data_IF_885309050577
#
_entry.id   IF_885309050577
#
_cell.length_a   1.000
_cell.length_b   1.000
_cell.length_c   1.000
_cell.angle_alpha   90.00
_cell.angle_beta   90.00
_cell.angle_gamma   90.00
#
_symmetry.space_group_name_H-M   'P 1'
#
loop_
_entity.id
_entity.type
_entity.pdbx_description
1 polymer ?
#
# COMPACT_ATOMS: atom_id res chain seq x y z
N UNK A 1 -11.09 9.18 -36.05
CA UNK A 1 -10.40 10.10 -35.03
C UNK A 1 -8.67 9.70 -35.59
N UNK A 2 -8.01 10.85 -35.18
CA UNK A 2 -6.58 10.59 -35.30
C UNK A 2 -6.30 10.16 -34.26
N UNK A 3 -5.67 9.26 -34.53
CA UNK A 3 -4.11 8.91 -33.54
C UNK A 3 -4.04 7.51 -32.60
N UNK A 4 -5.25 7.12 -31.85
CA UNK A 4 -5.80 6.24 -31.71
C UNK A 4 -6.70 4.84 -31.67
N UNK A 5 -6.21 3.54 -31.68
CA UNK A 5 -6.73 2.22 -32.14
C UNK A 5 -7.12 1.51 -31.27
N UNK A 6 -7.58 0.38 -31.56
CA UNK A 6 -7.88 -1.02 -30.38
C UNK A 6 -6.69 -1.78 -29.96
N UNK A 7 -5.44 -1.57 -30.58
CA UNK A 7 -4.36 -1.46 -30.12
C UNK A 7 -3.80 -1.11 -29.17
N UNK A 8 -4.34 0.06 -29.06
CA UNK A 8 -4.06 1.18 -27.88
C UNK A 8 -5.08 1.05 -26.30
N UNK A 9 -5.97 -0.15 -26.91
CA UNK A 9 -6.46 -0.39 -25.23
C UNK A 9 -5.67 -1.10 -24.11
N UNK A 10 -5.69 -0.52 -23.15
CA UNK A 10 -4.89 -0.94 -21.96
C UNK A 10 -3.51 -0.76 -21.86
N UNK A 11 -2.91 0.81 -23.01
CA UNK A 11 -2.33 1.79 -23.07
C UNK A 11 -2.52 3.16 -22.33
N UNK A 12 -1.74 4.16 -21.83
CA UNK A 12 -1.46 5.30 -21.33
C UNK A 12 -1.99 6.17 -22.53
N UNK A 13 -2.83 6.96 -21.92
CA UNK A 13 -3.36 7.98 -23.93
C UNK A 13 -3.76 9.03 -22.53
N UNK A 14 -3.07 10.12 -23.92
CA UNK A 14 -4.27 11.56 -23.89
C UNK A 14 -5.11 11.67 -25.16
N UNK A 15 -6.31 11.65 -24.64
CA UNK A 15 -7.42 12.16 -25.33
C UNK A 15 -7.31 13.79 -25.32
N UNK A 16 -7.78 14.74 -26.43
CA UNK A 16 -7.94 16.11 -26.13
C UNK A 16 -9.52 16.57 -26.63
N UNK A 17 -10.32 16.75 -26.22
CA UNK A 17 -11.88 16.35 -26.54
C UNK A 17 -12.31 18.24 -26.53
N UNK A 18 -13.44 18.07 -27.01
CA UNK A 18 -14.71 19.26 -27.05
C UNK A 18 -15.22 19.19 -25.90
N UNK A 19 -15.28 20.30 -25.35
CA UNK A 19 -16.24 20.61 -23.94
C UNK A 19 -17.02 22.18 -23.93
N UNK A 20 -18.56 22.39 -23.63
CA UNK A 20 -18.96 23.53 -23.87
C UNK A 20 -18.01 24.51 -23.55
N UNK A 21 -17.51 25.84 -24.33
CA UNK A 21 -16.73 26.65 -23.59
C UNK A 21 -14.88 26.48 -23.91
N UNK A 22 -15.02 25.20 -24.87
CA UNK A 22 -13.60 24.89 -25.46
C UNK A 22 -13.00 23.80 -25.27
N UNK A 23 -11.53 23.55 -25.13
CA UNK A 23 -11.29 22.22 -25.44
C UNK A 23 -10.49 21.93 -23.79
N UNK A 24 -10.42 21.02 -23.72
CA UNK A 24 -10.09 19.79 -22.57
C UNK A 24 -8.97 18.84 -22.76
N UNK A 25 -8.15 18.45 -21.62
CA UNK A 25 -7.59 16.78 -22.11
C UNK A 25 -7.78 16.18 -21.03
N UNK A 26 -8.12 14.92 -21.31
CA UNK A 26 -8.26 13.38 -20.69
C UNK A 26 -6.89 12.51 -20.29
N UNK A 27 -6.33 12.06 -19.00
CA UNK A 27 -4.97 11.50 -19.43
C UNK A 27 -5.47 10.61 -18.61
N UNK A 28 -4.83 9.30 -19.20
CA UNK A 28 -5.39 8.01 -17.99
C UNK A 28 -5.22 6.69 -19.21
N UNK A 29 -5.55 5.87 -18.61
CA UNK A 29 -5.49 4.59 -19.38
C UNK A 29 -7.10 4.07 -20.41
N UNK A 30 -6.85 3.70 -21.54
CA UNK A 30 -7.54 3.25 -22.62
C UNK A 30 -8.67 1.99 -22.39
N UNK A 31 -9.92 2.07 -22.13
CA UNK A 31 -10.68 1.31 -21.76
C UNK A 31 -11.33 0.59 -22.91
N UNK A 32 -11.60 1.57 -23.95
CA UNK A 32 -12.48 1.25 -25.11
C UNK A 32 -12.29 2.24 -26.24
N UNK A 33 -12.18 2.05 -27.40
CA UNK A 33 -11.99 2.83 -28.67
C UNK A 33 -12.92 2.17 -29.63
N UNK A 34 -14.23 3.14 -29.76
CA UNK A 34 -15.55 1.81 -30.92
C UNK A 34 -15.53 3.21 -31.98
N UNK A 35 -16.33 3.06 -33.07
CA UNK A 35 -16.40 4.05 -33.74
C UNK A 35 -17.65 5.10 -33.18
N UNK A 36 -17.98 4.45 -31.95
CA UNK A 36 -19.37 5.78 -31.63
C UNK A 36 -18.94 6.07 -30.05
N UNK A 37 -18.00 5.23 -29.61
CA UNK A 37 -17.41 5.77 -28.52
C UNK A 37 -15.51 5.12 -27.50
N UNK A 38 -14.87 6.71 -27.08
CA UNK A 38 -13.67 6.36 -26.57
C UNK A 38 -13.88 6.65 -25.00
N UNK A 39 -13.55 5.30 -24.17
CA UNK A 39 -13.32 5.62 -22.87
C UNK A 39 -12.42 5.45 -21.96
N UNK A 40 -12.24 6.48 -21.47
CA UNK A 40 -10.38 6.84 -20.18
C UNK A 40 -10.56 6.83 -19.52
N UNK A 41 -9.68 5.47 -18.67
CA UNK A 41 -9.96 5.40 -16.93
C UNK A 41 -8.91 6.64 -16.58
N UNK A 42 -9.34 7.50 -15.44
CA UNK A 42 -8.74 8.31 -15.35
C UNK A 42 -7.86 7.95 -14.00
N UNK A 43 -6.48 8.35 -13.34
CA UNK A 43 -5.83 7.59 -12.17
C UNK A 43 -6.87 7.98 -11.12
N UNK A 44 -8.06 8.53 -10.70
CA UNK A 44 -8.63 8.30 -9.85
C UNK A 44 -10.09 7.83 -9.85
N UNK A 45 -9.59 6.53 -11.05
CA UNK A 45 -10.23 5.76 -11.28
C UNK A 45 -12.14 6.18 -11.80
N UNK A 46 -12.48 7.64 -12.59
CA UNK A 46 -13.08 7.88 -13.10
C UNK A 46 -13.56 7.26 -14.76
N UNK A 47 -14.33 6.55 -15.47
CA UNK A 47 -14.32 6.79 -16.45
C UNK A 47 -14.64 7.87 -17.28
N UNK A 48 -13.79 8.21 -18.37
CA UNK A 48 -14.62 9.54 -19.39
C UNK A 48 -14.80 9.10 -20.66
N UNK A 49 -16.05 9.28 -20.79
CA UNK A 49 -16.82 8.73 -21.81
C UNK A 49 -16.67 9.73 -22.70
N UNK A 50 -15.92 10.00 -24.10
CA UNK A 50 -16.11 10.81 -25.21
C UNK A 50 -16.19 10.29 -26.40
N UNK A 51 -17.51 11.07 -26.60
CA UNK A 51 -17.85 10.47 -28.51
C UNK A 51 -16.74 11.23 -29.49
N UNK A 52 -16.29 10.07 -30.64
CA UNK A 52 -15.54 10.22 -31.06
C UNK A 52 -15.84 11.73 -32.13
N UNK A 53 -16.98 12.34 -32.18
CA UNK A 53 -16.93 13.57 -33.21
C UNK A 53 -16.25 14.58 -32.18
N UNK A 54 -16.03 14.47 -30.62
CA UNK A 54 -15.74 15.53 -30.14
C UNK A 54 -14.24 15.65 -29.44
N UNK A 55 -13.41 14.13 -30.03
CA UNK A 55 -12.31 14.18 -30.43
C UNK A 55 -11.41 14.90 -31.08
N UNK A 56 -10.52 16.05 -30.97
CA UNK A 56 -9.55 17.04 -31.29
C UNK A 56 -8.31 16.14 -31.62
N UNK A 57 -7.96 15.89 -30.43
CA UNK A 57 -5.99 15.02 -30.88
C UNK A 57 -6.22 13.75 -29.93
N UNK A 58 -5.96 12.78 -29.92
CA UNK A 58 -5.61 11.71 -29.40
C UNK A 58 -4.37 10.61 -29.46
N UNK A 59 -3.30 10.34 -28.51
CA UNK A 59 -1.99 9.50 -29.10
C UNK A 59 -1.96 8.99 -27.65
N UNK A 60 -1.22 7.62 -28.05
CA UNK A 60 -0.46 7.23 -27.04
C UNK A 60 0.29 7.82 -26.30
N UNK A 61 0.60 7.96 -25.12
CA UNK A 61 1.85 8.45 -24.37
C UNK A 61 2.67 7.61 -23.92
N UNK A 62 3.39 7.62 -23.31
CA UNK A 62 4.38 7.09 -22.78
C UNK A 62 4.05 6.17 -21.11
N UNK A 63 4.30 5.21 -20.66
CA UNK A 63 3.71 4.84 -19.08
C UNK A 63 4.56 5.77 -18.42
N UNK A 64 4.06 6.64 -17.12
CA UNK A 64 4.94 7.44 -17.14
C UNK A 64 6.01 6.66 -16.09
N UNK A 65 7.21 6.74 -16.38
CA UNK A 65 8.27 5.96 -15.26
C UNK A 65 7.90 6.12 -14.12
N UNK A 66 7.98 4.91 -13.60
CA UNK A 66 7.79 5.52 -11.65
C UNK A 66 8.74 6.63 -11.13
N UNK A 67 8.05 7.54 -10.88
CA UNK A 67 9.45 8.40 -10.31
C UNK A 67 9.56 7.96 -9.00
N UNK A 68 10.66 8.60 -8.60
CA UNK A 68 11.91 8.06 -7.10
C UNK A 68 10.67 8.70 -6.13
N UNK A 69 10.95 7.76 -5.45
CA UNK A 69 9.95 7.97 -4.40
C UNK A 69 10.55 9.03 -3.31
N UNK A 70 10.28 9.58 -2.75
CA UNK A 70 11.13 10.33 -1.30
C UNK A 70 10.76 8.90 -0.36
N UNK A 71 11.96 8.15 -0.10
CA UNK A 71 11.76 6.81 0.95
C UNK A 71 11.50 7.16 2.17
N UNK A 72 12.01 8.49 2.51
CA UNK A 72 12.11 8.76 4.32
C UNK A 72 10.84 9.10 4.30
N UNK A 73 10.12 9.81 3.56
CA UNK A 73 8.16 10.03 3.71
C UNK A 73 7.68 9.03 3.57
N UNK A 74 7.87 8.11 2.58
CA UNK A 74 7.67 6.99 2.80
C UNK A 74 7.79 5.94 3.77
N UNK A 75 8.88 6.12 4.63
CA UNK A 75 9.36 4.96 5.31
C UNK A 75 8.12 5.65 6.61
N UNK A 76 7.46 7.02 7.10
CA UNK A 76 6.62 7.66 7.42
C UNK A 76 5.57 6.68 7.58
N UNK A 77 4.99 7.26 6.15
CA UNK A 77 3.54 7.14 5.85
C UNK A 77 3.28 5.79 5.93
N UNK A 78 4.14 4.33 5.81
CA UNK A 78 3.81 3.16 6.06
C UNK A 78 3.25 2.92 7.42
N UNK A 79 4.16 3.39 8.45
CA UNK A 79 3.62 3.57 10.09
C UNK A 79 2.42 4.69 10.12
N UNK A 80 1.90 5.35 8.96
CA UNK A 80 0.86 6.08 9.78
C UNK A 80 -0.29 5.06 9.24
N UNK A 81 -0.12 4.73 7.82
CA UNK A 81 -1.25 3.66 7.69
C UNK A 81 -1.56 2.66 8.36
N UNK A 82 -1.12 1.98 9.18
CA UNK A 82 -1.24 1.42 10.41
C UNK A 82 -0.71 1.60 11.41
N UNK A 83 -1.38 2.42 12.04
CA UNK A 83 -0.87 3.44 13.37
C UNK A 83 -0.87 2.09 14.75
N UNK A 84 -0.10 2.28 15.60
CA UNK A 84 0.28 1.73 16.57
C UNK A 84 -0.64 1.85 17.86
N UNK A 85 -1.13 1.51 18.73
CA UNK A 85 -2.19 1.23 19.62
C UNK A 85 -1.16 2.40 20.37
N UNK A 86 -0.02 2.29 20.94
CA UNK A 86 0.32 3.65 21.92
C UNK A 86 1.47 4.05 20.89
N UNK A 87 1.71 5.78 20.65
CA UNK A 87 2.79 6.12 20.29
C UNK A 87 3.38 6.88 20.82
N UNK A 88 4.93 7.53 20.88
CA UNK A 88 5.83 8.03 21.36
C UNK A 88 6.51 8.82 20.52
N UNK A 89 7.15 10.06 20.35
CA UNK A 89 7.61 11.11 19.66
C UNK A 89 9.35 10.95 20.41
N UNK A 90 10.29 10.92 19.79
CA UNK A 90 11.37 10.90 20.22
C UNK A 90 12.32 11.58 19.14
N UNK A 91 12.25 12.65 18.99
CA UNK A 91 12.61 13.82 17.91
C UNK A 91 11.65 13.45 17.12
N UNK A 92 12.11 12.95 15.56
CA UNK A 92 11.71 12.73 14.93
C UNK A 92 11.08 11.33 14.06
N UNK A 93 12.04 10.65 15.08
CA UNK A 93 11.66 9.14 15.56
C UNK A 93 10.28 8.85 16.39
N UNK A 94 9.69 7.48 15.94
CA UNK A 94 8.64 7.26 16.30
C UNK A 94 8.80 5.96 16.89
N UNK A 95 8.54 5.79 18.02
CA UNK A 95 8.55 4.85 19.28
C UNK A 95 6.70 4.48 18.93
N UNK A 96 6.66 3.03 18.96
CA UNK A 96 5.18 2.38 18.70
C UNK A 96 5.09 1.26 19.59
N UNK A 97 3.93 0.99 20.62
CA UNK A 97 3.62 -0.34 20.94
C UNK A 97 2.22 -0.44 20.81
N UNK A 98 2.23 -1.94 20.79
CA UNK A 98 1.09 -2.84 20.50
C UNK A 98 0.94 -3.95 20.86
N UNK A 99 0.91 -4.54 22.06
CA UNK A 99 1.06 -5.73 22.74
C UNK A 99 1.62 -6.62 22.04
N UNK A 100 3.16 -6.33 21.29
CA UNK A 100 3.94 -7.74 20.73
C UNK A 100 3.09 -7.83 18.83
N UNK A 101 1.92 -6.92 19.25
CA UNK A 101 1.38 -6.99 17.48
C UNK A 101 1.14 -5.97 16.60
N UNK A 102 1.71 -5.76 15.32
CA UNK A 102 2.56 -6.91 14.44
C UNK A 102 3.81 -5.78 14.88
N UNK A 103 5.38 -6.65 14.30
CA UNK A 103 5.90 -5.64 14.21
C UNK A 103 6.38 -4.39 14.25
N UNK A 104 5.57 -4.51 12.64
CA UNK A 104 5.34 -2.83 12.54
C UNK A 104 4.93 -1.92 13.01
N UNK A 105 3.89 -2.70 14.53
CA UNK A 105 3.32 -1.50 15.14
C UNK A 105 3.46 -1.50 16.47
N UNK A 106 5.00 -2.09 16.66
CA UNK A 106 5.66 -2.83 17.75
C UNK A 106 7.11 -2.75 17.78
N UNK A 107 7.59 -1.77 17.30
CA UNK A 107 9.67 -1.18 16.81
C UNK A 107 9.34 0.22 16.87
N UNK A 108 10.18 0.82 17.36
CA UNK A 108 10.98 2.14 16.92
C UNK A 108 11.20 2.15 15.29
N UNK A 109 10.66 3.27 14.40
CA UNK A 109 10.98 3.76 13.55
C UNK A 109 11.70 5.38 13.36
N UNK A 110 12.96 4.67 13.00
CA UNK A 110 13.92 5.56 12.14
C UNK A 110 14.06 6.52 11.67
N UNK A 111 12.84 7.30 11.45
CA UNK A 111 12.17 8.44 10.79
C UNK A 111 13.11 9.77 10.61
N UNK A 112 14.35 9.65 9.78
CA UNK A 112 14.94 11.50 10.66
C UNK A 112 15.73 10.95 11.43
N UNK A 113 15.56 12.45 11.65
CA UNK A 113 16.88 13.14 13.39
C UNK A 113 16.06 12.75 14.52
N UNK A 114 16.69 11.99 16.01
CA UNK A 114 16.21 11.70 17.08
C UNK A 114 16.71 13.29 18.16
N UNK A 115 17.17 14.16 17.36
CA UNK A 115 17.68 15.35 17.57
C UNK A 115 18.50 14.82 19.58
N UNK A 116 19.27 13.87 19.17
CA UNK A 116 19.86 13.83 20.50
C UNK A 116 21.22 12.55 20.15
N UNK A 117 22.07 12.64 21.15
CA UNK A 117 23.05 11.24 20.31
C UNK A 117 22.53 10.07 20.64
N UNK A 118 22.90 9.21 19.39
CA UNK A 118 22.15 7.95 18.96
C UNK A 118 22.23 7.20 20.28
N UNK A 119 23.10 6.78 20.85
CA UNK A 119 23.11 5.98 21.94
C UNK A 119 22.08 6.08 23.43
N UNK A 120 21.81 7.69 23.24
CA UNK A 120 21.05 8.19 24.40
C UNK A 120 19.39 8.34 23.14
N UNK A 121 19.19 7.78 22.21
CA UNK A 121 18.26 7.75 21.53
C UNK A 121 17.52 5.95 22.20
N UNK A 122 18.73 5.47 21.75
CA UNK A 122 18.43 3.89 21.81
C UNK A 122 18.18 3.59 23.32
N UNK A 123 18.80 4.13 24.40
CA UNK A 123 18.58 3.65 25.89
C UNK A 123 16.98 4.76 26.26
N UNK A 124 16.57 5.30 25.48
CA UNK A 124 15.19 6.06 25.66
C UNK A 124 14.29 5.25 25.28
N UNK A 125 14.53 4.72 23.96
CA UNK A 125 13.83 3.37 23.68
C UNK A 125 13.51 2.39 24.07
N UNK A 126 14.98 1.72 24.75
CA UNK A 126 14.48 0.68 25.67
C UNK A 126 13.91 0.95 26.89
N UNK A 127 13.70 1.85 27.14
CA UNK A 127 13.25 2.61 29.08
C UNK A 127 11.33 1.98 28.06
N UNK A 128 11.36 3.08 27.13
CA UNK A 128 9.62 2.70 26.52
C UNK A 128 9.43 1.40 26.58
N UNK A 129 10.23 0.55 25.94
CA UNK A 129 9.52 -0.63 25.52
C UNK A 129 9.65 -1.45 26.75
N UNK A 130 10.41 -1.34 28.00
CA UNK A 130 10.61 -1.65 29.03
C UNK A 130 9.18 -1.23 29.61
N UNK A 131 8.60 -0.06 30.12
CA UNK A 131 7.50 -0.33 30.23
C UNK A 131 6.11 -0.54 29.84
N UNK A 132 6.30 -0.87 28.44
CA UNK A 132 5.19 -1.59 28.15
C UNK A 132 4.86 -3.22 27.90
N UNK A 133 6.08 -3.68 28.29
CA UNK A 133 6.55 -5.05 28.98
C UNK A 133 7.11 -5.80 27.23
N UNK A 134 7.66 -5.23 26.90
CA UNK A 134 7.92 -5.47 25.20
C UNK A 134 9.32 -5.48 25.04
N UNK A 135 10.02 -6.67 24.35
CA UNK A 135 11.34 -6.40 24.15
C UNK A 135 11.52 -5.31 22.98
N UNK A 136 12.42 -4.60 23.12
CA UNK A 136 12.82 -3.31 21.87
C UNK A 136 13.75 -3.47 21.02
N UNK A 137 12.59 -3.38 19.70
CA UNK A 137 13.16 -3.67 18.21
C UNK A 137 12.91 -2.27 17.76
N UNK A 138 13.86 -1.90 17.06
CA UNK A 138 14.61 -1.11 16.02
C UNK A 138 13.95 -1.21 14.32
N UNK A 139 12.96 -0.59 13.52
CA UNK A 139 12.85 -1.07 11.93
C UNK A 139 13.83 0.13 11.93
N UNK A 140 14.50 -0.26 10.69
CA UNK A 140 16.07 0.19 9.96
C UNK A 140 15.56 -0.56 8.90
N UNK A 141 15.64 0.65 7.75
CA UNK A 141 16.17 0.38 6.32
C UNK A 141 17.54 -0.14 6.18
N UNK A 142 17.53 -1.33 4.85
CA UNK A 142 18.97 -2.07 5.30
C UNK A 142 19.84 -1.01 4.15
N UNK A 143 20.69 -1.05 4.93
CA UNK A 143 21.87 0.08 4.30
C UNK A 143 22.21 1.26 4.72
N UNK A 144 20.45 1.70 5.38
CA UNK A 144 20.61 3.31 5.93
C UNK A 144 21.80 3.43 7.11
N UNK A 145 21.97 5.19 7.08
CA UNK A 145 22.80 5.47 8.25
C UNK A 145 22.33 4.77 9.39
N UNK A 146 21.09 5.03 9.83
CA UNK A 146 20.80 3.99 11.47
C UNK A 146 20.85 2.80 11.39
N UNK A 147 21.06 2.00 10.22
CA UNK A 147 20.98 0.66 10.63
C UNK A 147 22.44 0.01 10.43
N UNK A 148 23.10 0.81 9.92
CA UNK A 148 25.27 0.81 10.30
C UNK A 148 24.90 1.11 11.25
N UNK A 149 24.42 2.47 12.14
CA UNK A 149 25.10 2.72 13.59
C UNK A 149 24.75 1.79 14.68
N UNK A 150 23.83 1.65 14.59
CA UNK A 150 22.91 1.06 15.49
C UNK A 150 23.87 -0.61 15.41
N UNK A 151 23.63 -0.85 14.70
CA UNK A 151 24.49 -2.20 14.62
C UNK A 151 26.22 -2.07 15.44
N UNK A 152 26.21 -1.20 14.95
CA UNK A 152 28.17 -0.68 15.39
C UNK A 152 27.76 -0.42 17.15
N UNK A 153 26.75 -0.10 17.74
CA UNK A 153 26.10 -0.63 19.06
C UNK A 153 25.99 -1.27 19.56
N UNK A 154 25.79 -2.93 18.88
CA UNK A 154 25.71 -3.95 19.40
C UNK A 154 24.40 -4.53 19.12
N UNK A 155 23.91 -3.68 18.44
CA UNK A 155 22.50 -4.31 18.27
C UNK A 155 22.12 -5.78 17.07
N UNK A 156 21.26 -6.78 17.11
CA UNK A 156 21.64 -7.97 16.05
C UNK A 156 20.19 -8.07 15.50
N UNK A 157 20.24 -8.69 14.00
CA UNK A 157 19.20 -8.92 13.51
C UNK A 157 18.22 -9.43 14.82
N UNK A 158 16.42 -8.93 15.08
CA UNK A 158 15.44 -9.55 16.11
C UNK A 158 15.35 -10.54 15.19
N UNK A 159 15.12 -10.96 13.75
CA UNK A 159 14.31 -12.51 13.23
C UNK A 159 15.43 -13.08 12.09
N UNK A 160 16.67 -13.69 12.67
CA UNK A 160 18.07 -13.59 11.54
C UNK A 160 17.61 -14.71 10.60
N UNK A 161 16.27 -15.78 10.74
CA UNK A 161 15.82 -16.66 9.96
C UNK A 161 14.75 -15.93 9.36
N UNK A 162 14.27 -14.84 9.57
CA UNK A 162 13.11 -14.11 8.31
C UNK A 162 13.90 -13.18 7.23
N UNK A 163 13.40 -13.91 6.38
CA UNK A 163 13.54 -12.86 4.98
C UNK A 163 13.28 -10.84 5.39
N UNK A 164 14.03 -10.23 4.70
CA UNK A 164 13.46 -8.91 4.51
C UNK A 164 12.07 -8.65 4.15
N UNK A 165 11.71 -7.28 4.81
CA UNK A 165 10.34 -6.91 4.38
C UNK A 165 10.61 -6.03 3.20
N UNK A 166 10.12 -6.50 2.04
CA UNK A 166 10.50 -5.25 0.71
C UNK A 166 8.94 -4.79 0.98
N UNK A 167 9.19 -3.02 0.91
CA UNK A 167 8.41 -2.29 0.63
C UNK A 167 8.07 -1.78 -0.78
N UNK A 168 7.23 -2.05 -1.45
CA UNK A 168 6.71 -1.83 -3.13
C UNK A 168 5.89 -0.65 -3.51
N UNK A 169 6.40 -0.19 -4.07
CA UNK A 169 4.85 0.66 -4.29
C UNK A 169 4.71 1.09 -6.12
N UNK A 170 3.90 1.61 -6.70
CA UNK A 170 3.52 2.13 -7.77
C UNK A 170 2.25 3.42 -7.82
N UNK A 171 1.88 3.38 -9.04
CA UNK A 171 0.44 4.79 -9.25
C UNK A 171 -0.43 4.14 -9.81
N UNK A 172 -1.81 4.85 -9.13
CA UNK A 172 -2.80 3.72 -9.19
C UNK A 172 -3.45 3.90 -10.44
N UNK A 173 -3.35 4.67 -11.50
CA UNK A 173 -3.37 4.09 -12.95
C UNK A 173 -3.08 2.78 -13.11
N UNK A 174 -1.85 2.38 -12.67
CA UNK A 174 -1.61 0.90 -13.04
C UNK A 174 -2.61 -0.12 -12.50
N UNK A 175 -3.25 0.02 -11.10
CA UNK A 175 -3.76 -0.61 -10.28
C UNK A 175 -5.40 -0.25 -9.98
N UNK A 176 -5.80 0.37 -10.52
CA UNK A 176 -7.52 1.09 -10.78
C UNK A 176 -8.51 0.33 -11.51
N UNK A 177 -7.76 -0.93 -12.26
CA UNK A 177 -8.53 -1.67 -12.97
C UNK A 177 -9.79 -2.07 -12.65
N UNK A 178 -11.09 -2.47 -13.53
CA UNK A 178 -12.03 -2.98 -13.13
C UNK A 178 -12.10 -4.58 -12.57
N UNK A 179 -11.74 -4.75 -10.96
CA UNK A 179 -11.67 -6.30 -10.45
C UNK A 179 -12.56 -7.26 -11.64
N UNK A 180 -12.23 -8.52 -11.30
CA UNK A 180 -13.24 -9.18 -12.26
C UNK A 180 -13.82 -10.27 -10.97
N UNK A 181 -14.18 -9.78 -9.79
CA UNK A 181 -15.29 -10.30 -8.82
C UNK A 181 -15.73 -8.81 -8.08
N UNK A 182 -16.71 -9.49 -7.81
CA UNK A 182 -17.51 -8.33 -6.83
C UNK A 182 -16.64 -8.17 -5.59
N UNK A 183 -16.45 -6.91 -5.19
CA UNK A 183 -15.49 -6.65 -3.93
C UNK A 183 -16.21 -5.52 -3.61
N UNK A 184 -16.51 -5.88 -1.89
CA UNK A 184 -17.57 -5.46 -0.94
C UNK A 184 -16.35 -5.00 -0.25
N UNK A 185 -16.23 -3.14 -0.26
CA UNK A 185 -15.69 -2.24 0.57
C UNK A 185 -16.87 -1.96 1.91
N UNK A 186 -16.06 -1.90 2.86
CA UNK A 186 -16.86 -1.92 4.34
C UNK A 186 -15.68 -0.41 4.97
N UNK A 187 -16.22 0.22 5.87
CA UNK A 187 -15.39 1.20 6.47
C UNK A 187 -15.34 0.44 7.68
N UNK A 188 -15.88 -0.81 8.36
CA UNK A 188 -15.60 -1.85 9.44
C UNK A 188 -15.73 -2.81 8.96
N UNK A 189 -14.33 -3.53 9.61
CA UNK A 189 -14.30 -5.18 9.18
C UNK A 189 -15.44 -5.97 10.29
N UNK A 190 -15.40 -6.77 9.95
CA UNK A 190 -16.87 -7.98 10.46
C UNK A 190 -16.39 -9.02 11.27
N UNK A 191 -16.92 -10.19 11.48
CA UNK A 191 -16.18 -11.30 12.12
C UNK A 191 -15.69 -11.90 11.26
N UNK A 192 -16.61 -11.78 10.18
CA UNK A 192 -16.43 -13.08 8.87
C UNK A 192 -14.83 -12.34 8.13
N UNK A 193 -14.46 -11.12 7.99
CA UNK A 193 -13.49 -10.43 7.48
C UNK A 193 -12.25 -10.69 8.46
N UNK A 194 -12.66 -10.78 9.53
CA UNK A 194 -11.45 -11.03 10.31
C UNK A 194 -10.73 -12.71 11.29
N UNK A 195 -12.08 -13.47 10.86
CA UNK A 195 -11.72 -15.09 10.77
C UNK A 195 -11.02 -15.18 9.18
N UNK A 196 -11.49 -14.52 8.19
CA UNK A 196 -10.98 -14.93 6.83
C UNK A 196 -9.40 -13.74 7.23
N UNK A 197 -8.80 -13.30 7.73
CA UNK A 197 -7.76 -12.34 7.64
C UNK A 197 -7.01 -13.00 8.60
N UNK A 198 -6.85 -14.69 9.31
CA UNK A 198 -5.98 -14.78 10.42
C UNK A 198 -5.50 -16.11 10.47
N UNK A 199 -4.79 -17.06 10.36
CA UNK A 199 -5.10 -18.45 10.42
C UNK A 199 -4.58 -18.38 12.29
N UNK A 200 -5.97 -18.35 12.76
CA UNK A 200 -6.08 -18.38 14.26
C UNK A 200 -6.76 -17.30 14.88
N UNK A 201 -6.26 -17.16 16.25
CA UNK A 201 -7.00 -16.34 17.30
C UNK A 201 -6.82 -14.82 16.88
N UNK A 202 -7.59 -14.15 16.96
CA UNK A 202 -7.34 -12.73 17.03
C UNK A 202 -6.77 -12.31 17.78
N UNK A 203 -5.73 -11.54 17.45
CA UNK A 203 -4.72 -10.79 18.84
C UNK A 203 -5.88 -9.37 19.00
N UNK A 204 -5.82 -9.47 20.62
CA UNK A 204 -6.76 -8.57 21.14
C UNK A 204 -6.80 -7.03 20.74
N UNK A 205 -5.61 -6.61 20.36
CA UNK A 205 -4.73 -5.30 20.22
C UNK A 205 -5.34 -5.13 18.86
N UNK A 206 -5.42 -6.58 17.85
CA UNK A 206 -5.55 -6.36 16.16
C UNK A 206 -6.67 -5.20 15.60
N UNK A 207 -8.03 -5.17 16.28
CA UNK A 207 -9.14 -4.10 15.76
C UNK A 207 -8.70 -3.03 16.32
N UNK A 208 -7.55 -2.45 17.19
CA UNK A 208 -7.33 -1.14 17.37
C UNK A 208 -6.27 -0.40 16.23
N UNK A 209 -5.04 -1.39 15.89
CA UNK A 209 -4.31 -1.25 15.03
C UNK A 209 -4.99 -1.55 13.42
N UNK A 210 -5.95 -2.60 13.14
CA UNK A 210 -6.08 -2.51 11.98
C UNK A 210 -7.28 -1.19 11.34
N UNK A 211 -7.68 -0.66 12.34
CA UNK A 211 -8.81 0.41 11.99
C UNK A 211 -8.65 1.62 12.85
N UNK A 212 -7.04 2.05 13.31
CA UNK A 212 -6.76 2.84 14.14
C UNK A 212 -6.33 4.16 12.27
N UNK A 213 -6.32 3.71 11.80
CA UNK A 213 -6.43 4.64 10.38
C UNK A 213 -6.87 5.78 10.56
N UNK A 214 -6.39 6.88 10.21
CA UNK A 214 -7.56 8.21 10.44
C UNK A 214 -8.72 8.09 9.03
N UNK A 215 -8.12 7.02 7.84
CA UNK A 215 -9.09 6.87 6.86
C UNK A 215 -8.70 5.41 6.41
N UNK A 216 -9.44 4.54 6.81
CA UNK A 216 -9.50 2.73 6.52
C UNK A 216 -10.72 1.88 5.50
N UNK A 217 -10.30 1.31 4.97
CA UNK A 217 -11.64 0.23 4.52
C UNK A 217 -10.95 -1.24 4.40
N UNK A 218 -12.10 -1.89 4.07
CA UNK A 218 -11.73 -3.06 4.58
C UNK A 218 -12.79 -3.90 3.34
N UNK A 219 -11.45 -4.83 2.59
CA UNK A 219 -12.25 -5.51 1.42
C UNK A 219 -12.58 -6.71 1.71
N UNK A 220 -13.42 -7.71 1.11
CA UNK A 220 -13.69 -8.58 0.71
C UNK A 220 -14.79 -9.15 -0.29
N UNK A 221 -14.44 -10.51 -0.71
CA UNK A 221 -14.79 -11.01 -1.92
C UNK A 221 -15.54 -12.48 -1.21
N UNK A 222 -16.90 -12.59 -1.65
CA UNK A 222 -17.86 -13.89 -0.97
C UNK A 222 -17.65 -14.60 -2.51
N UNK A 223 -18.06 -15.84 -1.74
CA UNK A 223 -18.49 -16.67 -2.87
C UNK A 223 -19.53 -18.01 -1.57
N UNK A 224 -20.19 -18.23 -2.59
CA UNK A 224 -21.10 -19.09 -2.21
C UNK A 224 -21.79 -19.26 -0.27
N UNK A 225 -21.90 -17.49 0.20
CA UNK A 225 -22.26 -17.20 1.15
C UNK A 225 -20.87 -16.96 2.30
N UNK A 226 -19.41 -17.39 1.85
CA UNK A 226 -18.22 -17.93 2.60
C UNK A 226 -17.15 -16.46 2.13
N UNK A 227 -16.66 -15.61 2.78
CA UNK A 227 -15.42 -14.92 2.76
C UNK A 227 -14.13 -15.59 2.32
N UNK A 228 -13.97 -15.49 0.73
CA UNK A 228 -12.84 -16.32 0.52
C UNK A 228 -11.44 -15.49 0.46
N UNK A 229 -11.53 -13.86 0.17
CA UNK A 229 -10.67 -13.26 -0.26
C UNK A 229 -10.62 -11.99 0.45
N UNK A 230 -10.15 -11.49 1.70
CA UNK A 230 -9.74 -9.85 2.51
C UNK A 230 -8.66 -9.20 1.98
N UNK A 231 -8.29 -7.60 2.22
CA UNK A 231 -7.27 -6.99 2.09
C UNK A 231 -7.68 -5.48 3.15
N UNK A 232 -7.32 -4.90 3.34
CA UNK A 232 -7.25 -3.74 4.16
C UNK A 232 -6.90 -2.33 3.41
N UNK A 233 -7.74 -1.47 3.10
CA UNK A 233 -6.72 -0.44 2.53
C UNK A 233 -6.76 0.81 3.45
N UNK A 234 -5.84 1.52 3.43
CA UNK A 234 -5.65 2.88 4.16
C UNK A 234 -4.98 4.19 3.88
N UNK A 235 -5.84 5.34 4.24
CA UNK A 235 -5.01 6.83 3.13
C UNK A 235 -3.99 7.16 4.12
N UNK A 236 -2.96 7.90 3.78
CA UNK A 236 -1.94 8.48 4.21
C UNK A 236 -1.40 9.92 3.06
N UNK A 237 -2.18 11.28 3.72
CA UNK A 237 -2.26 12.12 2.18
C UNK A 237 -2.50 11.26 0.65
N UNK A 238 -1.96 10.93 -0.01
CA UNK A 238 -1.83 11.21 -1.10
C UNK A 238 -1.82 9.08 -1.99
N UNK A 239 -1.41 8.64 -0.65
CA UNK A 239 -1.08 7.34 -0.52
C UNK A 239 -1.79 6.06 0.20
N UNK A 240 -2.47 5.14 -0.78
CA UNK A 240 -2.64 4.36 -0.45
C UNK A 240 -2.28 2.97 0.43
N UNK A 241 -2.04 2.86 1.08
CA UNK A 241 -1.29 1.53 2.13
C UNK A 241 -2.16 0.10 1.94
N UNK A 242 -1.92 -0.52 0.99
CA UNK A 242 -2.23 -2.04 1.36
C UNK A 242 -2.13 -2.76 1.88
N UNK A 243 -2.70 -3.91 2.98
CA UNK A 243 -2.12 -5.00 3.60
C UNK A 243 -3.04 -5.79 4.42
N UNK A 244 -2.90 -6.70 5.06
CA UNK A 244 -3.94 -8.11 5.66
C UNK A 244 -5.01 -8.61 4.36
N UNK A 245 -3.68 -8.41 3.16
CA UNK A 245 -4.23 -9.60 1.93
C UNK A 245 -4.33 -11.28 2.14
N UNK A 246 -4.95 -11.80 2.21
CA UNK A 246 -5.36 -13.08 1.83
C UNK A 246 -6.41 -13.36 1.36
N UNK A 247 -6.47 -14.85 1.15
CA UNK A 247 -6.90 -15.97 -0.02
C UNK A 247 -6.68 -16.53 0.62
N UNK A 248 -8.16 -17.70 0.68
CA UNK A 248 -8.54 -19.12 1.60
C UNK A 248 -8.06 -19.85 0.28
N UNK A 249 -7.09 -20.64 0.69
CA UNK A 249 -6.61 -21.89 0.32
C UNK A 249 -6.78 -22.63 -1.07
N UNK A 250 -8.14 -22.81 -1.22
CA UNK A 250 -8.98 -23.13 -1.94
C UNK A 250 -9.03 -22.78 -3.38
N UNK A 251 -9.01 -21.27 -3.49
CA UNK A 251 -9.51 -20.12 -4.01
C UNK A 251 -8.23 -19.53 -4.50
N UNK A 252 -6.96 -19.72 -4.24
CA UNK A 252 -5.90 -18.90 -4.48
C UNK A 252 -5.14 -19.30 -5.54
N UNK A 253 -4.50 -18.25 -6.54
CA UNK A 253 -3.93 -18.15 -8.23
C UNK A 253 -5.59 -18.27 -9.20
N UNK A 254 -6.84 -17.58 -8.49
CA UNK A 254 -7.43 -17.52 -9.13
C UNK A 254 -7.68 -15.57 -9.51
N UNK A 255 -6.40 -14.65 -9.26
CA UNK A 255 -6.98 -13.44 -9.14
C UNK A 255 -7.82 -12.85 -8.35
N UNK A 256 -8.28 -13.21 -7.19
CA UNK A 256 -8.99 -12.72 -6.17
C UNK A 256 -7.76 -11.77 -5.11
N UNK A 257 -6.84 -12.00 -4.65
CA UNK A 257 -5.14 -11.12 -4.41
C UNK A 257 -5.81 -9.93 -5.39
N UNK A 258 -5.49 -9.85 -6.78
CA UNK A 258 -5.60 -8.94 -7.63
C UNK A 258 -6.75 -7.98 -7.55
N UNK A 259 -8.00 -8.35 -7.32
CA UNK A 259 -9.22 -7.91 -7.06
C UNK A 259 -9.49 -7.35 -6.15
N UNK A 260 -8.78 -7.83 -5.03
CA UNK A 260 -8.76 -6.93 -3.59
C UNK A 260 -8.03 -5.37 -4.12
N UNK A 261 -6.19 -5.60 -4.37
CA UNK A 261 -6.21 -4.56 -4.62
C UNK A 261 -6.57 -3.49 -5.37
N UNK A 262 -7.11 -4.22 -6.68
CA UNK A 262 -8.12 -3.35 -7.50
C UNK A 262 -9.35 -2.32 -6.97
N UNK A 263 -9.78 -3.20 -6.10
CA UNK A 263 -11.21 -2.85 -5.48
C UNK A 263 -10.80 -1.66 -4.34
N UNK A 264 -9.43 -1.80 -4.18
CA UNK A 264 -8.58 -0.96 -2.86
C UNK A 264 -8.33 0.16 -3.30
N UNK A 265 -7.64 -0.21 -4.70
CA UNK A 265 -7.01 1.18 -5.28
C UNK A 265 -8.06 2.36 -5.91
N UNK A 266 -9.39 1.74 -6.33
CA UNK A 266 -10.87 2.08 -6.96
C UNK A 266 -11.26 2.85 -5.45
N UNK A 267 -11.62 2.53 -4.82
CA UNK A 267 -11.82 2.94 -3.72
C UNK A 267 -10.99 4.72 -2.97
N UNK A 268 -9.59 4.14 -2.97
CA UNK A 268 -8.67 5.21 -3.08
C UNK A 268 -8.91 6.71 -3.81
N UNK A 269 -9.22 6.39 -5.18
CA UNK A 269 -9.04 7.51 -6.23
C UNK A 269 -10.12 8.53 -6.05
N UNK A 270 -11.19 8.31 -5.75
CA UNK A 270 -12.24 9.49 -5.02
C UNK A 270 -11.47 10.39 -3.81
N UNK A 271 -10.45 10.04 -3.23
CA UNK A 271 -10.24 9.83 -1.76
C UNK A 271 -8.91 10.90 -2.10
N UNK A 272 -8.44 11.27 -3.16
CA UNK A 272 -7.14 11.81 -3.90
C UNK A 272 -6.14 10.73 -4.11
N UNK A 273 -6.59 10.04 -3.33
CA UNK A 273 -5.29 8.33 -3.87
C UNK A 273 -4.48 8.64 -5.05
N UNK A 274 -3.29 8.82 -5.40
CA UNK A 274 -2.36 8.88 -6.30
C UNK A 274 -1.23 7.53 -6.55
N UNK A 275 -0.73 7.25 -5.26
CA UNK A 275 0.15 6.30 -5.15
C UNK A 275 -0.22 5.05 -4.10
N UNK A 276 0.27 3.83 -4.54
CA UNK A 276 0.05 2.80 -3.81
C UNK A 276 1.26 2.12 -2.87
N UNK A 277 1.06 1.55 -1.76
CA UNK A 277 2.61 0.53 -1.00
C UNK A 277 1.73 -0.64 -0.57
N UNK A 278 2.34 -1.24 -0.37
CA UNK A 278 2.54 -2.88 0.68
C UNK A 278 3.94 -3.11 0.98
N UNK A 279 3.69 -3.97 1.78
CA UNK A 279 5.25 -4.67 2.95
C UNK A 279 4.95 -5.79 2.99
N UNK A 280 5.86 -6.56 2.03
CA UNK A 280 5.85 -7.86 1.65
C UNK A 280 6.98 -8.56 2.09
N UNK A 281 6.61 -10.03 2.84
CA UNK A 281 8.02 -10.52 2.77
C UNK A 281 8.53 -11.20 1.69
N UNK A 282 10.30 -10.81 1.50
CA UNK A 282 11.13 -12.03 0.21
C UNK A 282 10.33 -13.10 -0.13
N UNK A 283 10.63 -13.60 1.15
CA UNK A 283 9.89 -15.16 0.81
C UNK A 283 8.25 -15.52 0.38
N UNK A 284 7.72 -14.42 0.17
CA UNK A 284 6.38 -14.86 -0.02
C UNK A 284 6.74 -14.29 -1.96
N UNK A 285 7.14 -15.24 -2.40
CA UNK A 285 6.78 -15.24 -4.24
C UNK A 285 5.86 -14.96 -5.15
N UNK A 286 4.87 -15.85 -4.44
CA UNK A 286 3.33 -15.64 -4.84
C UNK A 286 2.83 -14.55 -4.95
N UNK A 287 3.08 -13.21 -3.83
CA UNK A 287 2.33 -12.19 -3.50
C UNK A 287 4.03 -11.73 -4.24
N UNK A 288 4.72 -11.45 -4.08
CA UNK A 288 5.36 -10.91 -4.93
C UNK A 288 5.10 -10.62 -6.73
N UNK A 289 4.71 -12.03 -6.88
CA UNK A 289 4.59 -12.10 -8.33
C UNK A 289 3.66 -11.11 -9.03
N UNK A 290 2.01 -11.31 -8.14
CA UNK A 290 0.95 -10.58 -8.18
C UNK A 290 1.65 -8.94 -8.15
N UNK A 291 2.36 -8.87 -7.22
CA UNK A 291 2.64 -7.38 -6.96
C UNK A 291 3.37 -6.47 -8.40
N UNK A 292 4.26 -7.40 -8.87
CA UNK A 292 5.20 -7.53 -9.82
C UNK A 292 4.46 -6.90 -10.88
N UNK A 293 3.25 -7.72 -11.53
CA UNK A 293 2.34 -8.29 -12.46
C UNK A 293 1.54 -6.83 -12.46
N UNK A 294 1.08 -6.38 -11.05
CA UNK A 294 0.39 -5.44 -11.19
C UNK A 294 1.05 -3.84 -11.13
N UNK A 295 2.30 -4.11 -11.39
CA UNK A 295 3.34 -2.90 -11.84
C UNK A 295 4.03 -1.99 -10.44
N UNK A 296 3.79 -2.96 -9.46
CA UNK A 296 4.51 -1.90 -8.43
C UNK A 296 6.25 -2.69 -8.72
N UNK A 297 7.08 -1.93 -7.56
CA UNK A 297 8.51 -1.86 -8.17
C UNK A 297 8.78 -1.46 -6.24
N UNK A 298 10.36 -2.30 -6.26
CA UNK A 298 10.82 -2.02 -5.20
C UNK A 298 11.25 -0.44 -4.49
N UNK A 299 10.57 0.33 -3.13
CA UNK A 299 11.04 1.86 -2.70
C UNK A 299 12.19 1.07 -2.07
N UNK A 300 12.56 -0.13 -1.37
CA UNK A 300 13.62 0.05 -0.15
C UNK A 300 13.00 -1.33 0.79
N UNK A 301 13.86 -1.93 1.63
CA UNK A 301 14.26 -3.04 2.53
C UNK A 301 14.14 -2.43 3.73
N UNK A 302 13.73 -2.95 4.41
CA UNK A 302 13.81 -3.02 6.11
C UNK A 302 13.83 -4.43 6.59
N UNK A 303 14.58 -4.03 8.18
CA UNK A 303 14.65 -4.96 9.03
C UNK A 303 14.15 -4.80 10.55
N UNK A 304 14.03 -5.96 11.37
CA UNK A 304 13.94 -5.55 12.95
C UNK A 304 15.86 -5.69 13.19
N UNK A 305 15.76 -4.86 14.75
CA UNK A 305 16.99 -4.87 14.83
C UNK A 305 16.63 -5.23 16.73
N UNK A 306 17.75 -5.63 17.40
CA UNK A 306 16.80 -6.06 19.13
C UNK A 306 17.91 -5.98 19.68
N UNK A 307 18.45 -5.37 20.83
CA UNK A 307 19.41 -5.75 21.92
C UNK A 307 19.99 -6.68 22.13
N UNK A 308 20.56 -7.10 22.39
CA UNK A 308 20.83 -8.84 22.88
C UNK A 308 20.23 -8.79 24.68
#
# INVERSE_FOLDING_TARGET
MSGLGVRDIGHRVVVRHRIPGGLTDVIGVLQACTPDLVTVRHADSTLHEIPPADVTAAKRIPEMPLRPVDVDQLFLTTALGRPAAETAHLGQWLLRASAGWTGRANSLLTAGDPGIPLAEALQQTERFYREHNLPPQVQVRIGSPPDQEIRALGWVDARPEQSDVLVMHTTLDHVNELPTYDVELTERPDAAWYAAAFEGPVPEVAPKVLEGAAKAVFASVTTAGQVVAVGRGSMTGHWLGVDSIRVADGFRRRGLGTAIVQGLARWAGPHGGRRTYLEVLLENTAALATYTHLGYQEAYRYRYLTNR
#
